data_IF_360590942951
#
_entry.id   IF_360590942951
#
_cell.length_a   1.000
_cell.length_b   1.000
_cell.length_c   1.000
_cell.angle_alpha   90.00
_cell.angle_beta   90.00
_cell.angle_gamma   90.00
#
_symmetry.space_group_name_H-M   'P 1'
#
loop_
_entity.id
_entity.type
_entity.pdbx_description
1 polymer ?
#
# COMPACT_ATOMS: atom_id res chain seq x y z
N UNK A 1 -5.32 -21.65 3.63
CA UNK A 1 -6.11 -20.22 3.44
C UNK A 1 -5.09 -19.71 2.38
N UNK A 2 -6.10 -18.36 1.75
CA UNK A 2 -4.66 -17.79 1.25
C UNK A 2 -4.31 -16.74 2.19
N UNK A 3 -2.90 -16.40 2.01
CA UNK A 3 -1.80 -16.19 3.00
C UNK A 3 -1.87 -14.79 2.74
N UNK A 4 -2.11 -13.59 3.73
CA UNK A 4 -1.35 -11.99 3.19
C UNK A 4 -0.35 -11.50 4.43
N UNK A 5 0.45 -11.49 3.57
CA UNK A 5 1.72 -10.72 4.33
C UNK A 5 2.12 -8.97 3.52
N UNK A 6 2.54 -8.39 4.42
CA UNK A 6 2.92 -6.84 4.10
C UNK A 6 4.13 -6.97 4.71
N UNK A 7 4.54 -6.29 4.00
CA UNK A 7 6.01 -5.50 4.38
C UNK A 7 6.60 -4.26 4.29
N UNK A 8 6.67 -3.44 5.70
CA UNK A 8 7.04 -1.94 6.12
C UNK A 8 8.50 -1.68 5.83
N UNK A 9 9.02 -0.88 4.83
CA UNK A 9 10.45 -0.43 4.78
C UNK A 9 10.77 1.14 5.24
N UNK A 10 11.13 1.67 6.77
CA UNK A 10 11.77 3.14 6.57
C UNK A 10 12.63 2.82 5.62
N UNK A 11 12.62 3.84 4.71
CA UNK A 11 13.78 4.08 4.12
C UNK A 11 14.79 5.19 4.26
N UNK A 12 13.90 6.32 4.75
CA UNK A 12 14.48 7.11 5.70
C UNK A 12 16.09 6.60 6.57
N UNK A 13 16.01 6.18 6.75
CA UNK A 13 16.96 4.90 7.64
C UNK A 13 18.23 4.85 6.78
N UNK A 14 17.83 4.54 5.57
CA UNK A 14 19.24 3.91 4.91
C UNK A 14 19.91 4.81 3.50
N UNK A 15 20.55 4.49 2.89
CA UNK A 15 21.24 5.39 1.69
C UNK A 15 20.73 4.51 0.41
N UNK A 16 20.87 5.17 -0.49
CA UNK A 16 19.97 4.59 -1.77
C UNK A 16 21.67 3.65 -2.47
N UNK A 17 22.49 4.70 -2.11
CA UNK A 17 24.21 4.15 -2.52
C UNK A 17 24.04 2.69 -2.28
N UNK A 18 23.49 2.49 -1.09
CA UNK A 18 24.44 1.48 -0.29
C UNK A 18 23.64 -0.13 -1.42
N UNK A 19 22.13 0.41 -2.35
CA UNK A 19 21.54 -0.56 -2.80
C UNK A 19 22.06 -1.03 -3.72
N UNK A 20 22.75 -0.21 -4.76
CA UNK A 20 23.35 -0.11 -6.40
C UNK A 20 23.95 -1.41 -6.48
N UNK A 21 24.97 -2.06 -5.99
CA UNK A 21 25.44 -3.29 -6.19
C UNK A 21 24.11 -4.78 -5.95
N UNK A 22 23.60 -4.29 -5.43
CA UNK A 22 22.11 -5.42 -5.33
C UNK A 22 21.02 -5.27 -6.48
N UNK A 23 21.08 -3.95 -6.71
CA UNK A 23 19.98 -3.91 -7.74
C UNK A 23 20.93 -4.23 -9.50
N UNK A 24 22.07 -4.15 -9.27
CA UNK A 24 23.00 -3.65 -10.72
C UNK A 24 23.04 -5.58 -10.98
N UNK A 25 23.57 -6.54 -9.78
CA UNK A 25 23.12 -7.91 -9.89
C UNK A 25 21.56 -8.77 -10.30
N UNK A 26 20.64 -7.81 -10.87
CA UNK A 26 19.60 -7.64 -11.11
C UNK A 26 19.28 -6.94 -12.84
N UNK A 27 20.66 -6.58 -13.49
CA UNK A 27 19.93 -5.81 -14.17
C UNK A 27 19.31 -4.72 -13.93
N UNK A 28 19.04 -4.32 -13.08
CA UNK A 28 18.39 -3.00 -12.69
C UNK A 28 19.17 -1.98 -12.65
N UNK A 29 19.44 -0.95 -14.09
CA UNK A 29 20.44 0.65 -13.38
C UNK A 29 19.17 1.54 -12.75
N UNK A 30 20.24 1.41 -11.36
CA UNK A 30 19.67 2.24 -10.59
C UNK A 30 19.92 3.81 -10.95
N UNK A 31 20.57 3.88 -11.58
CA UNK A 31 21.11 5.47 -12.10
C UNK A 31 19.95 6.14 -13.04
N UNK A 32 18.88 5.26 -13.19
CA UNK A 32 18.04 6.17 -14.18
C UNK A 32 16.96 6.20 -13.16
N UNK A 33 17.15 6.31 -11.77
CA UNK A 33 15.96 6.57 -10.85
C UNK A 33 16.91 8.13 -10.33
N UNK A 34 16.43 8.90 -10.04
CA UNK A 34 16.46 10.15 -9.59
C UNK A 34 15.65 10.80 -8.43
N UNK A 35 14.67 9.85 -7.60
CA UNK A 35 14.18 9.54 -6.75
C UNK A 35 14.40 8.14 -5.94
N UNK A 36 15.11 8.34 -4.48
CA UNK A 36 15.42 7.95 -3.79
C UNK A 36 13.59 6.73 -3.52
N UNK A 37 12.60 7.28 -3.37
CA UNK A 37 11.39 6.53 -3.59
C UNK A 37 11.37 5.56 -4.70
N UNK A 38 12.03 5.43 -6.06
CA UNK A 38 11.87 4.60 -7.16
C UNK A 38 13.24 3.62 -6.94
N UNK A 39 14.13 4.11 -5.99
CA UNK A 39 15.22 3.13 -5.81
C UNK A 39 14.77 2.27 -4.92
N UNK A 40 14.29 2.42 -3.87
CA UNK A 40 13.52 1.75 -2.64
C UNK A 40 12.84 0.64 -3.11
N UNK A 41 11.58 1.12 -4.10
CA UNK A 41 10.42 0.20 -4.90
C UNK A 41 11.16 -0.84 -5.10
N UNK A 42 12.09 -0.32 -5.93
CA UNK A 42 12.87 -1.77 -7.11
C UNK A 42 13.28 -2.73 -5.89
N UNK A 43 14.06 -1.88 -4.60
CA UNK A 43 14.46 -3.06 -4.10
C UNK A 43 13.54 -3.81 -3.08
N UNK A 44 13.01 -3.53 -2.56
CA UNK A 44 11.75 -4.18 -1.57
C UNK A 44 11.25 -5.11 -2.43
N UNK A 45 10.81 -4.75 -3.76
CA UNK A 45 9.90 -5.62 -4.70
C UNK A 45 11.09 -7.40 -5.06
N UNK A 46 12.12 -6.94 -5.87
CA UNK A 46 13.04 -8.09 -5.76
C UNK A 46 13.55 -8.29 -4.03
N UNK A 47 13.61 -7.82 -3.44
CA UNK A 47 14.11 -8.44 -1.92
C UNK A 47 13.25 -9.29 -1.37
N UNK A 48 11.78 -8.77 -1.07
CA UNK A 48 10.53 -9.57 -0.64
C UNK A 48 10.54 -10.74 -1.62
N UNK A 49 10.34 -10.93 -3.02
CA UNK A 49 10.25 -12.16 -3.63
C UNK A 49 11.04 -12.87 -4.09
N UNK A 50 12.42 -12.76 -3.65
CA UNK A 50 13.59 -13.50 -3.61
C UNK A 50 13.92 -14.19 -2.60
N UNK A 51 14.17 -13.31 -1.75
CA UNK A 51 14.29 -13.61 0.17
C UNK A 51 13.08 -14.52 1.13
N UNK A 52 11.93 -13.68 0.67
CA UNK A 52 10.95 -13.78 1.46
C UNK A 52 10.00 -15.50 0.93
N UNK A 53 10.02 -14.95 -0.47
CA UNK A 53 9.04 -15.74 -1.40
C UNK A 53 10.21 -17.14 -2.14
N UNK A 54 11.23 -16.86 -2.35
CA UNK A 54 11.75 -17.88 -3.06
C UNK A 54 11.58 -17.76 -4.88
N UNK A 55 11.07 -16.64 -4.88
CA UNK A 55 10.76 -16.25 -6.59
C UNK A 55 12.10 -15.84 -7.19
N UNK A 56 12.84 -16.47 -8.13
CA UNK A 56 13.95 -16.58 -8.24
C UNK A 56 14.52 -15.77 -9.92
N UNK A 57 14.90 -14.54 -9.92
CA UNK A 57 14.80 -14.22 -11.14
C UNK A 57 13.16 -13.51 -11.82
N UNK A 58 12.53 -12.73 -10.83
CA UNK A 58 11.29 -12.56 -10.96
C UNK A 58 10.67 -11.78 -12.43
N UNK A 59 10.06 -11.99 -13.55
CA UNK A 59 10.45 -11.19 -14.53
C UNK A 59 8.31 -10.51 -14.69
N UNK A 60 8.73 -9.29 -14.51
CA UNK A 60 7.79 -8.29 -14.56
C UNK A 60 7.24 -7.55 -15.44
N UNK A 61 5.96 -7.63 -15.46
CA UNK A 61 4.75 -7.23 -16.90
C UNK A 61 4.40 -5.73 -16.26
N UNK A 62 3.62 -5.10 -16.75
CA UNK A 62 2.92 -4.08 -16.77
C UNK A 62 1.33 -3.96 -16.97
N UNK A 63 0.84 -4.06 -16.49
CA UNK A 63 -1.04 -3.52 -16.54
C UNK A 63 -1.27 -2.19 -16.05
N UNK A 64 -1.84 -0.88 -16.58
CA UNK A 64 -2.36 0.35 -16.58
C UNK A 64 -1.42 0.63 -15.47
N UNK A 65 -0.27 0.71 -15.48
CA UNK A 65 1.08 1.36 -14.39
C UNK A 65 1.53 0.38 -12.91
N UNK A 66 0.36 -0.85 -13.11
CA UNK A 66 0.65 -1.77 -12.41
C UNK A 66 1.17 -2.74 -11.98
N UNK A 67 3.00 -3.06 -11.85
CA UNK A 67 3.98 -4.26 -12.19
C UNK A 67 3.03 -5.51 -11.79
N UNK A 68 3.14 -6.54 -12.29
CA UNK A 68 2.66 -8.17 -11.87
C UNK A 68 4.01 -8.87 -12.45
N UNK A 69 3.96 -10.14 -11.71
CA UNK A 69 4.49 -11.46 -12.05
C UNK A 69 3.96 -12.47 -13.37
N UNK A 70 4.85 -12.56 -14.22
CA UNK A 70 4.83 -12.55 -15.69
C UNK A 70 3.64 -14.01 -15.85
N UNK A 71 4.20 -15.13 -14.41
CA UNK A 71 3.81 -16.38 -13.81
C UNK A 71 2.76 -16.31 -13.05
N UNK A 72 2.41 -15.04 -13.09
CA UNK A 72 1.52 -15.21 -11.49
C UNK A 72 1.70 -16.00 -10.97
N UNK A 73 2.62 -16.25 -9.87
CA UNK A 73 3.06 -17.19 -8.88
C UNK A 73 2.63 -16.67 -7.68
N UNK A 74 2.61 -15.09 -7.69
CA UNK A 74 2.02 -14.13 -7.17
C UNK A 74 0.93 -12.89 -7.30
N UNK A 75 0.34 -12.21 -6.35
CA UNK A 75 0.26 -10.44 -6.49
C UNK A 75 0.66 -9.71 -5.91
N UNK A 76 0.97 -8.80 -6.00
CA UNK A 76 1.49 -7.63 -5.27
C UNK A 76 1.20 -6.15 -5.62
N UNK A 77 1.04 -5.49 -4.88
CA UNK A 77 1.36 -3.90 -4.59
C UNK A 77 1.94 -3.31 -3.53
N UNK A 78 2.56 -2.25 -4.46
CA UNK A 78 3.52 -1.18 -3.52
C UNK A 78 2.76 -0.02 -3.70
N UNK A 79 3.11 0.91 -2.15
CA UNK A 79 2.51 2.22 -1.98
C UNK A 79 3.99 3.00 -1.12
N UNK A 80 3.95 4.29 -1.39
CA UNK A 80 5.37 4.54 -0.12
C UNK A 80 4.80 6.12 0.16
N UNK A 81 5.25 6.49 1.01
CA UNK A 81 5.17 7.88 1.83
C UNK A 81 6.44 8.65 0.94
N UNK A 82 6.85 9.92 1.93
CA UNK A 82 8.24 10.24 2.03
C UNK A 82 9.74 9.43 2.85
N UNK A 83 8.85 8.96 3.27
CA UNK A 83 10.11 7.80 4.38
C UNK A 83 9.52 6.77 4.23
N UNK A 84 8.94 6.34 4.03
CA UNK A 84 7.88 4.85 4.20
C UNK A 84 7.75 4.18 3.32
N UNK A 85 7.45 2.46 3.00
CA UNK A 85 7.29 1.80 1.38
C UNK A 85 6.37 0.95 2.85
N UNK A 86 5.42 0.13 1.72
CA UNK A 86 4.95 -1.23 1.79
C UNK A 86 4.59 -1.80 0.63
N UNK A 87 4.94 -3.49 0.88
CA UNK A 87 4.47 -4.05 -0.21
C UNK A 87 3.88 -4.77 0.46
N UNK A 88 2.36 -5.54 0.15
CA UNK A 88 1.35 -6.31 0.13
C UNK A 88 1.75 -7.35 -0.72
N UNK A 89 1.34 -8.62 -0.62
CA UNK A 89 1.50 -10.19 -1.31
C UNK A 89 0.35 -10.46 -0.73
N UNK A 90 -0.25 -11.24 -2.20
CA UNK A 90 -1.32 -12.73 -1.79
C UNK A 90 -1.04 -13.26 -2.82
N UNK A 91 -1.91 -14.32 -2.72
CA UNK A 91 -2.08 -15.73 -4.13
C UNK A 91 -3.67 -15.01 -4.68
N UNK A 92 -3.90 -14.11 -4.55
CA UNK A 92 -4.87 -13.15 -5.14
C UNK A 92 -4.79 -12.12 -5.49
N UNK A 93 -5.71 -11.12 -6.43
CA UNK A 93 -5.46 -9.46 -6.38
C UNK A 93 -5.54 -8.54 -5.01
N UNK A 94 -4.42 -7.91 -5.58
CA UNK A 94 -4.05 -7.22 -3.77
C UNK A 94 -3.80 -5.33 -4.28
N UNK A 95 -4.13 -4.47 -3.28
CA UNK A 95 -3.83 -3.54 -3.48
C UNK A 95 -3.43 -2.94 -2.01
N UNK A 96 -2.27 -1.91 -2.22
CA UNK A 96 -1.95 -1.46 -0.52
C UNK A 96 -1.96 -0.08 -0.54
N UNK A 97 -2.30 0.93 0.37
CA UNK A 97 -1.73 2.23 0.70
C UNK A 97 -1.29 2.73 2.02
N UNK A 98 -0.25 3.52 1.93
CA UNK A 98 0.30 3.77 3.18
C UNK A 98 0.23 5.64 2.75
N UNK A 99 -0.44 6.38 3.87
CA UNK A 99 0.03 7.62 4.39
C UNK A 99 0.80 8.11 5.53
N UNK A 100 1.24 9.09 5.39
CA UNK A 100 1.25 10.19 6.58
C UNK A 100 0.37 10.73 7.13
N UNK A 101 0.03 10.92 8.44
CA UNK A 101 -0.87 12.05 8.94
C UNK A 101 -0.18 13.32 8.95
N UNK A 102 -0.84 13.93 7.87
CA UNK A 102 -0.15 15.44 8.17
C UNK A 102 -1.41 16.64 8.28
N UNK A 103 -1.47 17.47 8.94
CA UNK A 103 -2.47 18.45 9.01
C UNK A 103 -1.99 19.52 8.38
N UNK A 104 -1.17 19.34 7.47
CA UNK A 104 -0.34 20.60 6.38
C UNK A 104 -0.91 20.46 5.02
N UNK A 105 -1.75 19.63 4.82
CA UNK A 105 -2.10 19.03 3.61
C UNK A 105 -3.48 20.11 3.66
N UNK A 106 -4.49 20.38 2.52
CA UNK A 106 -5.53 20.68 2.24
C UNK A 106 -6.31 19.78 1.81
N UNK A 107 -6.62 19.04 3.24
CA UNK A 107 -7.67 17.58 3.57
C UNK A 107 -9.15 18.17 2.87
N UNK A 108 -9.33 18.59 3.15
CA UNK A 108 -10.75 19.09 2.88
C UNK A 108 -11.01 19.35 1.73
N UNK A 109 -9.96 20.27 0.87
CA UNK A 109 -10.61 20.90 -0.83
C UNK A 109 -9.95 19.28 -1.58
N UNK A 110 -9.40 18.23 -0.59
CA UNK A 110 -9.24 16.89 -1.54
C UNK A 110 -10.43 16.13 -1.34
N UNK A 111 -11.05 16.01 -0.25
CA UNK A 111 -12.23 15.01 0.16
C UNK A 111 -13.52 15.77 -0.66
N UNK A 112 -13.66 16.99 -0.94
CA UNK A 112 -14.51 17.82 -1.50
C UNK A 112 -14.32 17.38 -3.24
N UNK A 113 -12.93 17.25 -3.68
CA UNK A 113 -13.07 17.01 -4.57
C UNK A 113 -13.17 14.98 -5.28
N UNK A 114 -13.08 14.49 -4.68
CA UNK A 114 -13.57 12.84 -4.74
C UNK A 114 -13.92 11.99 -4.32
N UNK A 115 -14.39 12.32 -3.01
CA UNK A 115 -15.14 11.63 -1.86
C UNK A 115 -16.37 12.26 -2.18
N UNK A 116 -17.50 11.42 -2.11
CA UNK A 116 -19.02 11.66 -2.13
C UNK A 116 -18.94 12.80 -1.44
N UNK A 117 -20.40 13.10 -1.27
CA UNK A 117 -21.36 14.57 -0.51
C UNK A 117 -21.47 13.23 0.78
N UNK A 118 -21.45 12.35 1.47
CA UNK A 118 -22.25 11.65 2.49
C UNK A 118 -21.10 10.90 3.09
N UNK A 119 -19.70 11.33 2.58
CA UNK A 119 -18.64 11.20 3.00
C UNK A 119 -17.57 12.25 3.30
N UNK A 120 -17.70 13.59 3.20
CA UNK A 120 -17.58 14.45 3.28
C UNK A 120 -18.83 15.16 4.49
N UNK A 121 -19.97 15.11 4.72
CA UNK A 121 -20.66 14.65 5.72
C UNK A 121 -19.78 14.06 7.23
N UNK A 122 -19.60 12.98 6.56
CA UNK A 122 -19.63 12.52 8.05
C UNK A 122 -17.77 12.70 8.39
N UNK A 123 -17.19 13.35 7.69
CA UNK A 123 -15.78 13.79 7.69
C UNK A 123 -15.80 15.11 8.48
N UNK A 124 -16.75 15.53 7.89
CA UNK A 124 -17.20 16.95 8.82
C UNK A 124 -18.04 17.10 10.02
N UNK A 125 -18.20 16.41 10.60
CA UNK A 125 -18.77 15.47 11.80
C UNK A 125 -17.90 14.84 12.79
N UNK A 126 -16.15 14.69 12.09
CA UNK A 126 -15.71 13.77 12.98
C UNK A 126 -14.57 14.50 14.05
N UNK A 127 -14.41 13.82 14.88
CA UNK A 127 -13.88 14.55 16.09
C UNK A 127 -11.91 14.26 16.03
N UNK A 128 -11.63 13.40 14.70
CA UNK A 128 -10.67 13.41 14.32
C UNK A 128 -10.24 13.10 12.80
N UNK A 129 -10.61 14.58 12.38
CA UNK A 129 -10.74 14.65 10.68
C UNK A 129 -9.11 14.20 9.94
N UNK A 130 -7.75 14.70 10.39
CA UNK A 130 -7.08 14.62 10.21
C UNK A 130 -6.49 12.77 10.10
N UNK A 131 -6.89 12.18 11.11
CA UNK A 131 -6.89 10.80 10.92
C UNK A 131 -8.26 9.77 10.00
N UNK A 132 -9.46 10.68 10.30
CA UNK A 132 -10.78 9.96 9.50
C UNK A 132 -9.88 10.28 7.85
N UNK A 133 -9.76 11.19 7.43
CA UNK A 133 -9.40 11.79 6.16
C UNK A 133 -8.54 10.83 5.40
N UNK A 134 -7.50 10.10 6.47
CA UNK A 134 -6.31 9.71 5.79
C UNK A 134 -6.67 8.00 5.71
N UNK A 135 -7.61 7.83 6.57
CA UNK A 135 -8.10 6.36 6.70
C UNK A 135 -8.84 5.95 5.78
N UNK A 136 -10.08 7.23 5.30
CA UNK A 136 -10.77 6.93 4.09
C UNK A 136 -9.71 6.96 3.04
N UNK A 137 -9.13 7.97 2.96
CA UNK A 137 -7.97 8.01 1.69
C UNK A 137 -7.02 6.41 1.20
N UNK A 138 -6.45 6.07 2.32
CA UNK A 138 -5.49 5.03 2.21
C UNK A 138 -6.71 4.01 1.89
N UNK A 139 -7.70 3.77 2.39
CA UNK A 139 -9.07 2.59 2.25
C UNK A 139 -9.63 2.71 0.55
N UNK A 140 -9.67 3.85 0.07
CA UNK A 140 -10.44 4.04 -1.48
C UNK A 140 -8.66 3.66 -2.56
N UNK A 141 -7.53 4.41 -1.98
CA UNK A 141 -6.43 4.28 -2.97
C UNK A 141 -6.07 2.35 -2.99
N UNK A 142 -6.35 1.66 -1.86
CA UNK A 142 -5.90 0.33 -1.84
C UNK A 142 -6.93 -0.18 -2.77
N UNK A 143 -8.06 0.28 -2.73
CA UNK A 143 -9.13 -0.21 -3.57
C UNK A 143 -8.87 -0.03 -5.13
N UNK A 144 -8.62 0.91 -5.49
CA UNK A 144 -8.35 1.64 -6.89
C UNK A 144 -6.77 0.55 -6.90
N UNK A 145 -6.11 0.40 -6.52
CA UNK A 145 -4.74 -0.58 -6.60
C UNK A 145 -5.36 -2.15 -6.83
N UNK A 146 -5.94 -2.31 -5.91
CA UNK A 146 -6.46 -3.76 -6.31
C UNK A 146 -6.68 -4.03 -7.64
N UNK A 147 -8.16 -3.17 -7.65
CA UNK A 147 -9.01 -3.39 -9.21
C UNK A 147 -8.10 -2.58 -10.70
N UNK A 148 -6.83 -2.11 -10.49
CA UNK A 148 -6.48 -1.41 -11.78
C UNK A 148 -6.79 -0.37 -12.43
N UNK A 149 -7.68 0.34 -11.87
CA UNK A 149 -8.30 1.42 -12.32
C UNK A 149 -7.33 2.67 -11.85
N UNK A 150 -7.48 3.57 -13.18
CA UNK A 150 -6.88 4.50 -13.08
C UNK A 150 -7.55 5.67 -11.97
N UNK A 151 -6.59 6.80 -11.00
CA UNK A 151 -7.33 7.13 -10.03
C UNK A 151 -8.24 7.85 -9.95
N UNK A 152 -8.53 8.53 -10.69
CA UNK A 152 -9.79 9.29 -10.69
C UNK A 152 -10.67 8.69 -10.87
N UNK A 153 -11.45 7.50 -11.95
CA UNK A 153 -12.32 6.43 -12.09
C UNK A 153 -12.27 5.46 -10.78
N UNK A 154 -11.20 5.75 -10.32
CA UNK A 154 -11.48 4.44 -9.08
C UNK A 154 -11.78 5.42 -7.68
N UNK A 155 -11.00 6.29 -7.54
CA UNK A 155 -12.03 6.97 -6.19
C UNK A 155 -13.37 7.12 -6.31
N UNK A 156 -13.87 7.81 -7.21
CA UNK A 156 -15.39 8.04 -7.32
C UNK A 156 -16.01 6.18 -7.28
N UNK A 157 -15.81 5.43 -7.49
CA UNK A 157 -16.46 4.04 -7.57
C UNK A 157 -16.08 3.28 -6.03
N UNK A 158 -14.82 3.95 -5.26
CA UNK A 158 -14.48 3.29 -4.11
C UNK A 158 -15.69 3.71 -3.19
N UNK A 159 -16.54 3.73 -2.44
CA UNK A 159 -17.60 4.55 -1.85
C UNK A 159 -17.75 3.59 -0.21
N UNK A 160 -17.68 4.39 0.65
CA UNK A 160 -17.68 3.83 2.13
C UNK A 160 -18.92 4.44 2.59
N UNK A 161 -18.86 3.81 4.50
CA UNK A 161 -19.88 4.20 5.41
C UNK A 161 -19.35 4.13 6.14
N UNK A 162 -19.56 4.97 7.69
CA UNK A 162 -19.46 5.13 8.61
C UNK A 162 -19.79 4.53 8.90
N UNK A 163 -19.57 3.44 10.45
CA UNK A 163 -20.50 2.83 10.97
C UNK A 163 -19.39 2.64 12.14
N UNK A 164 -20.53 2.86 13.95
CA UNK A 164 -19.47 2.89 15.03
C UNK A 164 -18.16 3.68 15.12
N UNK A 165 -18.07 4.31 14.18
CA UNK A 165 -17.01 5.29 13.95
C UNK A 165 -16.00 5.05 13.63
N UNK A 166 -16.00 3.77 12.02
CA UNK A 166 -15.18 2.89 11.50
C UNK A 166 -15.81 3.07 10.05
N UNK A 167 -14.67 3.17 9.40
CA UNK A 167 -14.85 2.87 7.59
C UNK A 167 -15.52 1.64 7.40
N UNK A 168 -16.42 1.42 6.76
CA UNK A 168 -16.81 0.16 5.96
C UNK A 168 -16.87 0.30 4.65
N UNK A 169 -16.35 -0.39 3.92
CA UNK A 169 -16.73 -0.11 1.87
C UNK A 169 -18.31 -0.74 2.03
N UNK A 170 -19.05 0.05 1.25
CA UNK A 170 -20.56 -0.34 0.88
C UNK A 170 -20.58 -1.48 -0.45
N UNK A 171 -19.37 -1.61 -0.97
CA UNK A 171 -19.13 -2.82 -2.14
C UNK A 171 -18.76 -3.99 -1.51
N UNK A 172 -17.86 -3.43 -0.68
CA UNK A 172 -16.45 -4.76 -0.18
C UNK A 172 -16.16 -4.88 1.71
N UNK A 173 -17.41 -4.93 2.09
CA UNK A 173 -17.00 -5.29 3.58
C UNK A 173 -16.21 -5.94 4.50
N UNK A 174 -15.91 -6.97 3.41
CA UNK A 174 -15.05 -7.94 4.19
C UNK A 174 -14.12 -7.74 3.03
N UNK A 175 -13.21 -7.24 2.63
CA UNK A 175 -12.21 -6.93 2.00
C UNK A 175 -11.09 -6.13 1.77
N UNK A 176 -11.42 -5.34 3.33
CA UNK A 176 -9.91 -4.46 3.92
C UNK A 176 -9.78 -4.91 5.24
N UNK A 177 -8.16 -4.87 5.46
CA UNK A 177 -7.81 -4.18 6.74
C UNK A 177 -7.18 -3.15 7.03
N UNK A 178 -7.10 -2.62 8.09
CA UNK A 178 -6.96 -0.94 8.30
C UNK A 178 -5.88 -0.97 9.29
N UNK A 179 -4.73 0.08 9.85
CA UNK A 179 -3.84 -0.20 10.85
C UNK A 179 -3.03 1.03 10.98
N UNK A 180 -2.90 1.67 12.02
CA UNK A 180 -1.94 2.83 12.39
C UNK A 180 -0.16 2.15 12.43
N UNK A 181 0.74 2.81 11.55
CA UNK A 181 1.94 2.18 11.98
C UNK A 181 2.85 3.74 11.96
N UNK A 182 3.78 3.65 12.72
CA UNK A 182 4.49 4.94 13.00
C UNK A 182 3.93 5.98 12.16
N UNK A 183 2.84 7.09 13.23
CA UNK A 183 2.06 8.22 12.36
C UNK A 183 1.96 8.20 11.29
N UNK A 184 1.68 6.70 10.52
CA UNK A 184 0.54 6.86 9.08
C UNK A 184 -0.42 5.47 8.83
N UNK A 185 -1.25 5.86 8.40
CA UNK A 185 -2.38 4.70 8.22
C UNK A 185 -1.78 3.86 7.35
N UNK A 186 -2.49 2.76 6.98
CA UNK A 186 -1.90 1.73 6.14
C UNK A 186 -3.60 0.61 5.83
N UNK A 187 -3.22 1.27 4.46
CA UNK A 187 -5.02 0.38 3.88
C UNK A 187 -5.02 -1.09 3.51
N UNK A 188 -5.13 -2.23 3.32
CA UNK A 188 -4.95 -3.23 2.32
C UNK A 188 -6.28 -3.81 1.63
N UNK A 189 -6.64 -3.76 0.31
CA UNK A 189 -7.60 -4.19 -0.01
C UNK A 189 -7.21 -5.45 -0.67
N UNK A 190 -7.89 -6.58 -0.14
CA UNK A 190 -8.19 -8.19 -0.81
C UNK A 190 -9.34 -8.62 -0.97
N UNK A 191 -9.84 -9.79 -1.29
CA UNK A 191 -10.97 -10.35 -1.34
C UNK A 191 -11.29 -11.46 0.16
N UNK A 192 -12.25 -11.19 0.94
CA UNK A 192 -12.23 -11.40 2.34
C UNK A 192 -10.99 -11.83 3.48
N UNK A 193 -10.15 -10.86 3.24
CA UNK A 193 -8.82 -10.26 4.36
C UNK A 193 -9.66 -10.62 5.26
N UNK A 194 -10.69 -9.68 6.34
CA UNK A 194 -10.81 -10.70 7.76
C UNK A 194 -10.99 -11.50 7.47
N UNK A 195 -11.41 -12.68 7.10
CA UNK A 195 -11.16 -14.35 7.28
C UNK A 195 -9.82 -15.00 7.04
N UNK A 196 -9.14 -14.08 6.75
CA UNK A 196 -7.32 -14.62 6.22
C UNK A 196 -6.69 -14.37 7.86
N UNK A 197 -5.31 -15.00 7.80
CA UNK A 197 -4.28 -14.60 8.44
C UNK A 197 -3.31 -13.97 7.84
N UNK A 198 -3.14 -12.30 8.52
CA UNK A 198 -2.39 -11.42 7.65
C UNK A 198 -0.83 -11.48 8.71
N UNK A 199 -0.20 -11.52 7.85
CA UNK A 199 1.37 -11.63 8.54
C UNK A 199 1.71 -10.23 8.08
N UNK A 200 2.44 -9.43 9.11
CA UNK A 200 2.90 -7.93 9.27
C UNK A 200 4.60 -8.06 9.46
N UNK A 201 4.99 -7.44 8.59
CA UNK A 201 6.50 -7.43 8.81
C UNK A 201 7.28 -5.93 8.82
N UNK A 202 8.36 -5.81 9.53
CA UNK A 202 9.11 -4.61 9.64
C UNK A 202 10.23 -5.10 8.91
N UNK A 203 10.99 -4.16 7.83
CA UNK A 203 12.30 -4.57 7.09
C UNK A 203 13.14 -3.74 8.22
N UNK A 204 14.08 -4.05 8.92
CA UNK A 204 15.38 -3.71 9.44
C UNK A 204 16.24 -4.53 9.55
N UNK A 205 17.79 -3.84 9.29
CA UNK A 205 18.79 -3.96 8.56
C UNK A 205 18.61 -5.17 7.53
N UNK A 206 17.70 -5.04 6.53
CA UNK A 206 16.98 -6.22 5.56
C UNK A 206 17.57 -7.62 6.17
N UNK A 207 16.49 -7.55 7.15
CA UNK A 207 15.78 -8.98 7.38
C UNK A 207 14.21 -8.85 7.75
N UNK A 208 13.87 -9.47 7.79
CA UNK A 208 12.14 -9.82 8.15
C UNK A 208 11.86 -9.83 9.65
N UNK A 209 11.45 -8.75 10.31
CA UNK A 209 11.08 -8.83 11.58
C UNK A 209 9.44 -9.05 11.57
N UNK A 210 8.79 -9.93 11.93
CA UNK A 210 7.50 -10.13 12.23
C UNK A 210 7.14 -9.34 13.47
N UNK A 211 5.91 -8.10 13.20
CA UNK A 211 5.27 -7.52 14.38
C UNK A 211 3.91 -7.77 14.40
N UNK A 212 3.18 -7.46 15.01
CA UNK A 212 1.26 -7.53 15.22
C UNK A 212 0.62 -6.36 15.37
N UNK A 213 -0.20 -6.16 14.77
CA UNK A 213 -0.92 -5.84 14.31
C UNK A 213 -1.88 -5.07 15.49
#
# INVERSE_FOLDING_TARGET
>A
MPQVSAFILDFEKYKAEDLRGYLCCRNIDSARFNNKQKIFSQFIRYFVLEEFYHISSPVFLNQHGKPYLADNSVFFNISHTQTKLIIAVADQEIGADIEKLSARRNIIRIAQRYFTSLENQWLAASDNLVKDFYTLWTLKEAQVKRDSLGIAKGLSGANFSKINNSWLSNSYPDDFVTFSYDESIVSICCKNIVAQEINLFEIVDFKFKQIQL
#
